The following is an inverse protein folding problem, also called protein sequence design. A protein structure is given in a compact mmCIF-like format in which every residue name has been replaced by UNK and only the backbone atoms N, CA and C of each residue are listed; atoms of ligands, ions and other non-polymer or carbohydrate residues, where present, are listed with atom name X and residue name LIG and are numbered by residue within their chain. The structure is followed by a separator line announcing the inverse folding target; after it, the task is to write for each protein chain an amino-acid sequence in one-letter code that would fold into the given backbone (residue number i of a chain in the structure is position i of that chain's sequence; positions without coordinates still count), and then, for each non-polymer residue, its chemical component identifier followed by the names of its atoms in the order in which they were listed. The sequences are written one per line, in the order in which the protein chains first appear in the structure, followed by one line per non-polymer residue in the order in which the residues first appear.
data_IF_245599672695
#
_entry.id   IF_245599672695
#
_cell.length_a   1.000
_cell.length_b   1.000
_cell.length_c   1.000
_cell.angle_alpha   90.00
_cell.angle_beta   90.00
_cell.angle_gamma   90.00
#
_symmetry.space_group_name_H-M   'P 1'
#
loop_
_entity.id
_entity.type
_entity.pdbx_description
1 polymer ?
#
# COMPACT_ATOMS: atom_id res chain seq x y z
N UNK A 1 -0.05 -21.58 10.65
CA UNK A 1 -1.40 -20.71 10.33
C UNK A 1 -0.95 -19.80 9.32
N UNK A 2 -1.16 -20.00 7.94
CA UNK A 2 -1.32 -18.79 7.36
C UNK A 2 -2.30 -17.66 7.62
N UNK A 3 -2.57 -16.09 7.94
CA UNK A 3 -3.63 -15.20 8.29
C UNK A 3 -3.86 -15.18 6.41
N UNK A 4 -5.04 -15.41 6.08
CA UNK A 4 -5.24 -15.46 4.88
C UNK A 4 -4.96 -14.08 4.59
N UNK A 5 -3.93 -13.32 3.67
CA UNK A 5 -3.96 -11.89 3.11
C UNK A 5 -4.81 -11.90 1.98
N UNK A 6 -5.21 -10.76 1.96
CA UNK A 6 -6.06 -9.88 0.73
C UNK A 6 -4.95 -9.53 -0.23
N UNK A 7 -4.92 -9.64 -1.62
CA UNK A 7 -4.45 -9.43 -2.82
C UNK A 7 -4.90 -8.97 -4.36
N UNK A 8 -4.32 -7.60 -4.47
CA UNK A 8 -5.16 -6.90 -5.10
C UNK A 8 -4.24 -6.23 -6.26
N UNK A 9 -4.00 -6.53 -7.46
CA UNK A 9 -3.07 -5.89 -9.07
C UNK A 9 -3.71 -4.33 -9.08
N UNK A 10 -2.95 -3.56 -9.16
CA UNK A 10 -3.43 -1.85 -9.93
C UNK A 10 -2.16 -1.27 -10.34
N UNK A 11 -2.38 -0.50 -11.26
CA UNK A 11 -2.09 0.50 -11.63
C UNK A 11 -1.09 2.02 -10.93
N UNK A 12 -0.27 2.29 -10.45
CA UNK A 12 0.20 3.16 -9.16
C UNK A 12 -0.18 4.70 -9.78
N UNK A 13 -0.09 5.72 -9.03
CA UNK A 13 -0.30 7.18 -10.16
C UNK A 13 0.90 7.09 -10.45
N UNK A 14 0.91 8.65 -11.14
CA UNK A 14 1.97 9.20 -11.60
C UNK A 14 3.22 9.19 -10.70
N UNK A 15 2.64 9.67 -9.07
CA UNK A 15 4.14 9.89 -8.08
C UNK A 15 4.65 8.61 -7.65
N UNK A 16 3.60 7.14 -7.74
CA UNK A 16 4.06 5.90 -7.60
C UNK A 16 3.34 5.82 -6.05
N UNK A 17 4.02 4.48 -5.44
CA UNK A 17 3.70 4.34 -4.07
C UNK A 17 5.09 3.92 -3.44
N UNK A 18 5.13 5.21 -1.91
CA UNK A 18 6.12 5.30 -1.01
C UNK A 18 6.46 4.04 -0.39
N UNK A 19 7.40 3.54 -0.64
CA UNK A 19 7.60 2.17 0.31
C UNK A 19 9.04 2.56 1.27
N UNK A 20 8.87 1.61 2.20
CA UNK A 20 10.09 1.79 3.41
C UNK A 20 11.78 2.03 2.69
N UNK A 21 11.75 0.72 1.77
CA UNK A 21 12.99 -0.42 1.39
C UNK A 21 13.78 0.75 0.37
N UNK A 22 12.78 0.48 -0.68
CA UNK A 22 12.94 1.42 -2.63
C UNK A 22 12.34 2.66 -2.76
N UNK A 23 12.11 3.35 -2.04
CA UNK A 23 11.67 4.88 -2.11
C UNK A 23 10.66 4.75 -3.17
N UNK A 24 9.77 5.47 -4.04
CA UNK A 24 8.84 5.76 -4.67
C UNK A 24 9.30 4.48 -5.84
N UNK A 25 7.87 3.53 -5.44
CA UNK A 25 7.92 2.49 -7.11
C UNK A 25 6.58 2.73 -7.91
N UNK A 26 6.35 3.12 -8.83
CA UNK A 26 5.65 2.85 -10.06
C UNK A 26 5.19 1.95 -11.18
N UNK A 27 3.65 1.94 -11.74
CA UNK A 27 3.99 1.12 -12.66
C UNK A 27 2.79 -0.24 -12.33
N UNK A 28 3.04 -1.14 -12.91
CA UNK A 28 1.80 -2.28 -12.33
C UNK A 28 2.39 -2.89 -10.91
N UNK A 29 1.35 -2.77 -10.13
CA UNK A 29 1.39 -3.17 -8.73
C UNK A 29 0.65 -4.29 -8.18
N UNK A 30 0.95 -5.34 -6.98
CA UNK A 30 0.23 -5.59 -6.73
C UNK A 30 0.05 -5.85 -5.23
N UNK A 31 -0.65 -4.89 -4.58
CA UNK A 31 -1.35 -4.91 -2.98
C UNK A 31 -1.12 -6.01 -2.35
N UNK A 32 -0.68 -6.35 -1.11
CA UNK A 32 -1.24 -7.28 -0.10
C UNK A 32 -1.17 -6.42 0.91
N UNK A 33 -2.37 -7.22 1.92
CA UNK A 33 -2.83 -6.69 3.07
C UNK A 33 -2.77 -8.16 4.25
N UNK A 34 -1.91 -8.42 5.33
CA UNK A 34 -1.79 -9.12 6.01
C UNK A 34 -2.49 -8.69 7.76
N UNK A 35 -2.71 -9.32 8.56
CA UNK A 35 -3.23 -9.04 9.98
C UNK A 35 -1.67 -9.20 10.54
N UNK A 36 -1.60 -8.23 11.51
CA UNK A 36 -0.05 -8.03 11.65
C UNK A 36 -0.22 -8.72 13.42
N UNK A 37 0.62 -9.47 13.78
CA UNK A 37 0.45 -10.20 15.29
C UNK A 37 0.39 -8.83 16.22
N UNK A 38 0.63 -7.71 16.34
CA UNK A 38 0.70 -6.78 17.10
C UNK A 38 -0.63 -6.12 17.38
N UNK A 39 -0.84 -5.45 15.94
CA UNK A 39 -2.95 -5.23 15.77
C UNK A 39 -2.54 -4.34 14.30
N UNK A 40 -3.72 -4.37 14.01
CA UNK A 40 -4.21 -3.68 12.49
C UNK A 40 -3.55 -4.33 11.31
N UNK A 41 -2.69 -4.01 10.55
CA UNK A 41 -2.53 -4.76 9.47
C UNK A 41 -1.44 -4.36 8.67
N UNK A 42 -0.41 -5.66 8.23
CA UNK A 42 0.62 -4.83 7.41
C UNK A 42 0.34 -4.61 6.22
N UNK A 43 0.40 -3.82 5.49
CA UNK A 43 0.27 -3.17 4.20
C UNK A 43 1.36 -3.31 3.17
N UNK A 44 2.24 -4.57 2.03
CA UNK A 44 3.27 -4.45 1.31
C UNK A 44 2.66 -4.46 -0.54
N UNK A 45 3.51 -4.41 -0.70
CA UNK A 45 3.43 -3.84 -2.52
C UNK A 45 4.42 -4.65 -3.54
N UNK A 46 4.11 -5.12 -4.83
CA UNK A 46 5.25 -5.49 -5.10
C UNK A 46 5.20 -5.01 -6.80
N UNK A 47 5.68 -4.95 -7.23
CA UNK A 47 6.00 -5.01 -8.81
C UNK A 47 4.66 -6.52 -9.37
N UNK A 48 3.61 -6.08 -10.05
CA UNK A 48 2.94 -7.65 -10.42
C UNK A 48 3.61 -8.58 -11.16
N UNK A 49 3.61 -10.21 -9.84
CA UNK A 49 4.38 -10.76 -10.54
C UNK A 49 6.23 -10.95 -10.52
N UNK A 50 6.39 -10.12 -9.47
CA UNK A 50 7.87 -10.13 -8.62
C UNK A 50 7.71 -10.88 -7.46
N UNK A 51 8.91 -11.08 -6.93
CA UNK A 51 9.36 -12.38 -5.92
C UNK A 51 8.92 -11.31 -4.77
N UNK A 52 9.96 -10.03 -4.85
CA UNK A 52 9.95 -8.98 -3.67
C UNK A 52 8.59 -8.52 -3.26
N UNK A 53 8.58 -8.49 -2.11
CA UNK A 53 7.63 -7.33 -1.47
C UNK A 53 7.99 -6.13 -0.43
N UNK A 54 7.92 -5.06 -0.66
CA UNK A 54 8.28 -3.79 -0.45
C UNK A 54 6.87 -3.30 0.67
N UNK A 55 7.46 -3.01 2.11
CA UNK A 55 6.55 -2.10 3.02
C UNK A 55 6.00 -0.96 2.53
N UNK A 56 5.27 -0.68 2.34
CA UNK A 56 3.89 0.32 2.39
C UNK A 56 4.54 1.37 3.26
N UNK A 57 5.06 2.79 2.92
CA UNK A 57 5.57 3.36 4.06
C UNK A 57 4.09 3.91 5.14
N UNK A 58 4.43 3.73 6.38
CA UNK A 58 2.71 4.25 7.38
C UNK A 58 2.02 2.81 7.51
N UNK A 59 2.60 1.45 6.62
CA UNK A 59 1.67 0.41 6.34
C UNK A 59 2.13 -0.95 7.48
N UNK A 60 2.78 -0.90 8.13
CA UNK A 60 3.11 -1.82 9.09
C UNK A 60 3.79 -1.71 10.38
N UNK A 61 2.88 -1.76 11.32
CA UNK A 61 1.39 -1.73 11.09
C UNK A 61 0.58 -0.95 11.00
N UNK A 62 -0.52 -1.02 10.33
CA UNK A 62 -1.40 0.27 9.93
C UNK A 62 -2.74 0.32 10.89
N UNK A 63 -3.02 0.72 12.26
CA UNK A 63 -3.56 0.86 12.48
C UNK A 63 -4.79 0.91 12.69
N UNK A 64 -5.99 0.06 12.64
CA UNK A 64 -7.70 0.59 11.89
C UNK A 64 -8.75 -0.63 12.88
N UNK A 65 -9.83 -0.27 12.82
CA UNK A 65 -10.80 -0.78 13.48
C UNK A 65 -11.74 -1.51 12.24
N UNK A 66 -11.65 -1.39 10.80
CA UNK A 66 -11.89 -1.69 10.03
C UNK A 66 -11.79 -3.02 9.79
N UNK A 67 -13.18 -4.15 9.33
CA UNK A 67 -12.56 -5.72 8.69
C UNK A 67 -11.55 -5.24 7.71
N UNK A 68 -10.97 -6.70 7.62
CA UNK A 68 -10.20 -6.77 6.84
C UNK A 68 -9.92 -6.34 5.43
N UNK A 69 -11.62 -6.86 4.59
CA UNK A 69 -11.79 -6.42 3.61
C UNK A 69 -11.87 -5.21 3.21
N UNK A 70 -12.62 -4.53 4.37
CA UNK A 70 -12.65 -2.89 4.30
C UNK A 70 -11.40 -1.82 3.95
N UNK A 71 -10.42 -2.63 5.16
CA UNK A 71 -9.17 -2.00 5.19
C UNK A 71 -8.18 -2.16 4.06
N UNK A 72 -8.55 -3.27 2.87
CA UNK A 72 -7.96 -3.90 1.66
C UNK A 72 -8.25 -2.80 0.62
N UNK A 73 -9.38 -2.54 0.67
CA UNK A 73 -10.55 -1.44 -0.08
C UNK A 73 -9.99 -0.20 -0.08
N UNK A 74 -9.37 0.02 1.30
CA UNK A 74 -9.80 1.59 1.42
C UNK A 74 -8.46 1.85 1.21
N UNK A 75 -7.11 1.37 1.52
CA UNK A 75 -5.98 1.11 0.97
C UNK A 75 -5.71 1.38 -0.39
N UNK A 76 -6.05 0.62 -1.13
CA UNK A 76 -6.51 0.16 -2.46
C UNK A 76 -6.30 1.55 -3.12
N UNK A 77 -7.76 1.89 -2.60
CA UNK A 77 -8.33 3.39 -3.25
C UNK A 77 -7.23 4.68 -2.49
N UNK A 78 -6.70 4.52 -1.35
CA UNK A 78 -5.71 5.44 -1.44
C UNK A 78 -4.53 5.26 -2.24
N UNK A 79 -4.35 4.44 -2.86
CA UNK A 79 -3.04 3.66 -3.41
C UNK A 79 -2.79 4.05 -5.15
N UNK A 80 -4.16 4.39 -5.51
CA UNK A 80 -5.02 4.70 -6.24
C UNK A 80 -5.47 6.25 -6.55
N UNK A 81 -5.00 7.29 -5.38
CA UNK A 81 -5.87 8.47 -5.24
C UNK A 81 -4.53 9.24 -5.86
N UNK A 82 -4.41 10.44 -6.52
CA UNK A 82 -3.35 10.96 -6.95
C UNK A 82 -2.66 11.40 -5.50
N UNK A 83 -1.26 11.59 -5.71
CA UNK A 83 -0.77 12.76 -4.64
C UNK A 83 -0.91 13.84 -4.72
N UNK A 84 0.03 14.77 -3.66
CA UNK A 84 -0.16 16.13 -4.23
C UNK A 84 0.64 16.63 -5.39
N UNK A 85 -0.02 17.86 -6.26
CA UNK A 85 0.38 17.74 -7.18
C UNK A 85 1.13 18.94 -6.84
N UNK A 86 3.09 18.69 -6.99
CA UNK A 86 4.13 20.19 -6.73
C UNK A 86 4.40 20.43 -8.32
N UNK A 87 3.83 21.65 -8.72
CA UNK A 87 3.91 22.15 -10.29
C UNK A 87 3.75 21.17 -11.36
N UNK A 88 4.28 20.54 -11.89
CA UNK A 88 4.03 19.27 -12.73
C UNK A 88 3.90 17.81 -11.92
N UNK A 89 5.19 17.86 -11.16
CA UNK A 89 5.00 16.06 -10.52
C UNK A 89 4.01 16.04 -9.72
N UNK A 90 3.52 14.89 -9.11
CA UNK A 90 2.86 14.33 -8.41
C UNK A 90 3.88 13.60 -7.49
N UNK A 91 3.27 14.06 -5.91
CA UNK A 91 4.16 12.92 -5.41
C UNK A 91 3.65 11.94 -4.63
N UNK A 92 4.39 11.11 -4.56
CA UNK A 92 4.02 9.38 -4.19
C UNK A 92 2.92 9.52 -3.04
N UNK A 93 2.95 8.56 -3.24
CA UNK A 93 1.23 8.13 -2.51
C UNK A 93 2.05 7.40 -1.03
N UNK A 94 1.61 7.58 0.15
CA UNK A 94 2.09 6.89 1.54
C UNK A 94 0.80 6.77 2.30
N UNK A 95 0.82 5.53 3.74
CA UNK A 95 -0.15 5.65 4.38
C UNK A 95 0.23 6.38 5.61
N UNK A 96 1.06 7.21 5.67
CA UNK A 96 1.39 8.16 6.64
C UNK A 96 -0.03 8.83 6.71
N UNK A 97 0.00 8.89 8.17
CA UNK A 97 -1.61 9.88 8.84
C UNK A 97 -2.75 9.37 8.63
N UNK A 98 -2.62 7.37 8.53
CA UNK A 98 -3.36 6.94 8.74
C UNK A 98 -4.34 6.61 7.26
N UNK A 99 -5.80 6.04 7.44
CA UNK A 99 -6.85 5.78 6.47
C UNK A 99 -7.08 7.01 6.05
#
# INVERSE_FOLDING_TARGET
MNADGLSTTFSSTRGGVMTVEVGAVTGELELRTTPDPSSGYRVEVRYAGADEWYAVEGGAPLPTDLAHEACHAEVLRKLTTPGERRGFNEDPVSLKGGL
#
